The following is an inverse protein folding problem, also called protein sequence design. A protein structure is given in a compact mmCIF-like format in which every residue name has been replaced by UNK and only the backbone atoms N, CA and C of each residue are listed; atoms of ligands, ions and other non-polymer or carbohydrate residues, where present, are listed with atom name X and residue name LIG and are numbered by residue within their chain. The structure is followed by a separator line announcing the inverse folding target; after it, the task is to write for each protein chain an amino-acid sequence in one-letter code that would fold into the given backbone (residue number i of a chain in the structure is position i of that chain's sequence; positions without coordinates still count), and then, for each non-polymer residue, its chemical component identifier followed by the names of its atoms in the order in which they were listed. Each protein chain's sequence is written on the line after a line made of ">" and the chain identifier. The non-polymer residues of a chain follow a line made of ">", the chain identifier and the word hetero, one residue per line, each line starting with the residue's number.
data_IF_266286421546
#
_entry.id   IF_266286421546
#
_cell.length_a   1.000
_cell.length_b   1.000
_cell.length_c   1.000
_cell.angle_alpha   90.00
_cell.angle_beta   90.00
_cell.angle_gamma   90.00
#
_symmetry.space_group_name_H-M   'P 1'
#
loop_
_entity.id
_entity.type
_entity.pdbx_description
1 polymer ?
#
# COMPACT_ATOMS: atom_id res chain seq x y z
N UNK A 1 -54.69 106.34 28.43
CA UNK A 1 -53.38 107.10 28.34
C UNK A 1 -52.25 106.26 28.08
N UNK A 2 -51.89 105.39 29.81
CA UNK A 2 -50.95 104.38 30.36
C UNK A 2 -50.58 103.53 28.71
N UNK A 3 -51.63 102.84 28.22
CA UNK A 3 -51.16 102.03 26.93
C UNK A 3 -50.48 102.90 26.02
N UNK A 4 -50.84 103.88 25.64
CA UNK A 4 -49.94 104.76 24.58
C UNK A 4 -48.51 105.49 25.17
N UNK A 5 -48.76 105.65 26.58
CA UNK A 5 -47.34 106.19 26.87
C UNK A 5 -46.07 104.91 27.15
N UNK A 6 -46.70 103.70 27.02
CA UNK A 6 -46.27 102.37 27.38
C UNK A 6 -45.00 101.98 25.80
N UNK A 7 -46.38 102.18 24.86
CA UNK A 7 -45.91 102.32 23.60
C UNK A 7 -44.73 102.81 22.90
N UNK A 8 -44.84 104.46 23.55
CA UNK A 8 -43.87 105.60 23.53
C UNK A 8 -42.71 104.85 24.23
N UNK A 9 -42.49 104.49 25.36
CA UNK A 9 -41.31 103.96 25.83
C UNK A 9 -40.63 102.58 25.06
N UNK A 10 -41.45 101.69 25.05
CA UNK A 10 -40.95 100.48 24.09
C UNK A 10 -40.01 101.17 23.05
N UNK A 11 -41.21 102.06 22.18
CA UNK A 11 -40.51 102.95 21.04
C UNK A 11 -38.94 103.21 21.28
N UNK A 12 -39.07 104.04 22.27
CA UNK A 12 -37.50 104.62 22.92
C UNK A 12 -36.22 103.73 22.94
N UNK A 13 -36.44 102.69 23.96
CA UNK A 13 -35.88 101.51 24.41
C UNK A 13 -35.56 100.95 23.04
N UNK A 14 -36.27 100.67 21.94
CA UNK A 14 -35.96 99.77 20.83
C UNK A 14 -35.40 100.59 19.71
N UNK A 15 -35.56 102.33 19.62
CA UNK A 15 -34.72 102.97 18.69
C UNK A 15 -33.40 103.36 19.63
N UNK A 16 -33.04 103.45 20.81
CA UNK A 16 -32.13 103.45 21.81
C UNK A 16 -30.94 102.35 21.18
N UNK A 17 -31.79 100.79 21.08
CA UNK A 17 -30.84 99.60 20.70
C UNK A 17 -30.35 99.81 19.31
N UNK A 18 -31.67 100.38 18.94
CA UNK A 18 -30.91 99.80 16.89
C UNK A 18 -29.66 101.39 16.98
N UNK A 19 -29.94 102.36 17.33
CA UNK A 19 -28.69 103.59 16.98
C UNK A 19 -27.85 103.29 17.85
N UNK A 20 -27.45 102.84 18.80
CA UNK A 20 -26.20 102.10 19.63
C UNK A 20 -26.25 103.74 20.58
N UNK A 21 -24.79 104.03 20.44
CA UNK A 21 -24.71 105.07 20.92
C UNK A 21 -24.44 106.66 19.93
N UNK A 22 -25.38 106.34 18.71
CA UNK A 22 -25.70 107.36 17.79
C UNK A 22 -26.93 107.94 18.27
N UNK A 23 -26.86 109.25 17.98
CA UNK A 23 -27.92 110.45 18.26
C UNK A 23 -29.62 109.42 17.38
N UNK A 24 -30.44 109.88 18.04
CA UNK A 24 -31.46 109.19 17.58
C UNK A 24 -32.31 110.34 16.53
N UNK A 25 -32.55 110.54 15.01
CA UNK A 25 -33.00 111.07 13.98
C UNK A 25 -34.39 111.98 15.39
N UNK A 26 -34.53 113.59 14.91
CA UNK A 26 -35.90 113.77 15.62
C UNK A 26 -37.00 113.27 14.39
N UNK A 27 -38.03 112.97 15.19
CA UNK A 27 -39.65 112.72 14.79
C UNK A 27 -40.38 112.98 15.62
N UNK A 28 -41.67 112.93 15.34
CA UNK A 28 -43.20 114.00 15.80
C UNK A 28 -43.63 112.66 16.52
N UNK A 29 -43.99 113.15 17.69
CA UNK A 29 -44.10 112.13 19.13
C UNK A 29 -45.33 112.04 18.98
N UNK A 30 -46.77 111.30 17.96
CA UNK A 30 -47.70 111.33 17.92
C UNK A 30 -48.47 109.90 17.92
N UNK A 31 -50.28 109.50 17.80
CA UNK A 31 -50.16 108.69 18.22
C UNK A 31 -50.07 107.61 17.16
N UNK A 32 -49.93 108.07 15.49
CA UNK A 32 -49.97 107.38 14.37
C UNK A 32 -48.58 107.10 14.41
N UNK A 33 -47.32 107.61 14.35
CA UNK A 33 -46.40 107.66 14.24
C UNK A 33 -45.73 106.48 15.30
N UNK A 34 -46.18 106.63 16.99
CA UNK A 34 -45.51 105.99 17.64
C UNK A 34 -46.36 104.30 17.38
N UNK A 35 -48.08 104.28 16.84
CA UNK A 35 -48.49 103.25 16.58
C UNK A 35 -47.35 101.66 15.13
N UNK A 36 -47.12 103.11 14.27
CA UNK A 36 -46.20 102.37 12.99
C UNK A 36 -44.66 101.80 13.81
N UNK A 37 -44.41 103.09 14.50
CA UNK A 37 -43.15 102.13 15.28
C UNK A 37 -43.01 101.26 15.88
N UNK A 38 -43.82 101.25 16.82
CA UNK A 38 -44.09 99.86 17.54
C UNK A 38 -44.26 98.22 16.95
N UNK A 39 -45.33 98.78 16.03
CA UNK A 39 -45.33 97.69 15.46
C UNK A 39 -44.34 96.92 14.58
N UNK A 40 -43.12 98.11 13.96
CA UNK A 40 -41.63 97.74 13.55
C UNK A 40 -40.97 97.12 14.32
N UNK A 41 -40.92 97.59 15.28
CA UNK A 41 -39.58 97.16 16.86
C UNK A 41 -40.55 95.39 17.40
N UNK A 42 -41.63 95.36 17.31
CA UNK A 42 -41.69 94.33 17.49
C UNK A 42 -42.02 92.79 16.39
N UNK A 43 -41.90 93.68 15.02
CA UNK A 43 -41.59 92.59 13.54
C UNK A 43 -40.18 92.23 14.16
N UNK A 44 -39.48 93.64 14.38
CA UNK A 44 -37.43 93.25 14.03
C UNK A 44 -37.63 92.76 15.32
N UNK A 45 -38.39 92.54 16.39
CA UNK A 45 -38.05 91.70 17.58
C UNK A 45 -38.02 90.03 17.39
N UNK A 46 -39.38 89.72 16.59
CA UNK A 46 -39.48 88.45 15.91
C UNK A 46 -38.66 88.17 15.11
N UNK A 47 -37.91 88.55 14.03
CA UNK A 47 -37.59 88.72 13.09
C UNK A 47 -35.75 88.12 13.83
N UNK A 48 -35.44 88.75 14.67
CA UNK A 48 -34.33 88.96 15.15
C UNK A 48 -34.12 87.68 15.92
N UNK A 49 -35.15 87.56 16.58
CA UNK A 49 -35.26 85.73 17.38
C UNK A 49 -35.10 84.78 16.41
N UNK A 50 -35.81 84.95 14.93
CA UNK A 50 -36.30 83.57 14.57
C UNK A 50 -34.68 83.97 13.86
N UNK A 51 -33.80 84.81 13.59
CA UNK A 51 -32.52 84.66 12.52
C UNK A 51 -31.59 84.18 14.01
N UNK A 52 -31.64 84.41 15.21
CA UNK A 52 -30.78 83.77 16.26
C UNK A 52 -31.24 82.54 16.11
N UNK A 53 -32.28 82.39 16.27
CA UNK A 53 -32.67 80.44 16.48
C UNK A 53 -32.21 79.51 15.26
N UNK A 54 -32.39 80.11 14.04
CA UNK A 54 -31.60 79.75 13.10
C UNK A 54 -29.79 79.96 13.28
N UNK A 55 -29.31 80.66 13.61
CA UNK A 55 -28.12 81.00 13.32
C UNK A 55 -27.09 79.50 14.56
N UNK A 56 -27.87 79.95 15.94
CA UNK A 56 -27.64 78.78 16.86
C UNK A 56 -27.96 77.41 16.62
N UNK A 57 -29.07 76.95 15.62
CA UNK A 57 -29.06 75.63 15.03
C UNK A 57 -28.36 75.49 14.36
N UNK A 58 -27.32 76.46 13.44
CA UNK A 58 -26.73 75.88 12.12
C UNK A 58 -24.92 75.48 12.76
N UNK A 59 -24.98 76.35 13.97
CA UNK A 59 -23.64 76.37 14.93
C UNK A 59 -23.84 74.86 15.55
N UNK A 60 -24.84 74.48 15.96
CA UNK A 60 -24.72 73.33 16.47
C UNK A 60 -24.58 72.22 15.48
N UNK A 61 -25.13 72.23 14.83
CA UNK A 61 -25.61 71.51 13.20
C UNK A 61 -24.00 71.53 12.75
N UNK A 62 -22.78 72.66 12.59
CA UNK A 62 -21.67 72.29 12.32
C UNK A 62 -20.98 71.52 13.21
N UNK A 63 -20.90 72.30 14.74
CA UNK A 63 -20.27 71.27 15.82
C UNK A 63 -20.67 69.58 15.66
N UNK A 64 -22.10 69.45 15.13
CA UNK A 64 -22.16 67.78 15.20
C UNK A 64 -21.73 67.28 13.86
N UNK A 65 -21.57 67.72 12.64
CA UNK A 65 -20.57 67.29 11.13
C UNK A 65 -19.25 67.42 11.67
N UNK A 66 -18.73 68.80 12.96
CA UNK A 66 -17.14 68.18 13.16
C UNK A 66 -16.99 66.92 13.74
N UNK A 67 -17.52 66.94 14.79
CA UNK A 67 -17.83 65.58 15.59
C UNK A 67 -17.91 64.21 15.06
N UNK A 68 -18.70 64.20 13.58
CA UNK A 68 -18.64 62.84 12.88
C UNK A 68 -17.92 62.69 12.41
N UNK A 69 -17.21 63.80 11.55
CA UNK A 69 -16.10 64.18 10.77
C UNK A 69 -14.72 63.54 11.50
N UNK A 70 -14.59 63.63 12.96
CA UNK A 70 -13.62 63.13 13.64
C UNK A 70 -13.74 61.31 14.12
N UNK A 71 -14.91 61.08 14.15
CA UNK A 71 -14.98 59.62 14.88
C UNK A 71 -14.66 59.06 13.71
N UNK A 72 -15.47 59.20 11.92
CA UNK A 72 -14.97 58.91 11.17
C UNK A 72 -13.81 58.31 10.43
N UNK A 73 -13.14 59.62 10.78
CA UNK A 73 -11.66 59.75 10.63
C UNK A 73 -11.02 58.66 11.82
N UNK A 74 -11.63 58.64 13.21
CA UNK A 74 -10.45 57.67 13.90
C UNK A 74 -11.04 56.64 13.70
N UNK A 75 -12.25 55.91 13.38
CA UNK A 75 -12.48 54.61 12.54
C UNK A 75 -11.65 54.56 11.53
N UNK A 76 -11.49 55.07 10.36
CA UNK A 76 -10.61 54.84 9.05
C UNK A 76 -8.88 54.44 9.40
N UNK A 77 -8.68 55.09 10.28
CA UNK A 77 -7.20 55.00 11.19
C UNK A 77 -6.81 53.57 11.84
N UNK A 78 -8.39 53.24 12.14
CA UNK A 78 -7.96 51.88 13.68
C UNK A 78 -8.61 50.68 12.00
N UNK A 79 -8.94 51.09 11.08
CA UNK A 79 -9.39 49.84 9.97
C UNK A 79 -8.33 49.85 9.52
N UNK A 80 -7.20 51.10 8.54
CA UNK A 80 -6.10 51.19 7.78
C UNK A 80 -4.96 50.44 8.47
N UNK A 81 -4.94 50.55 10.36
CA UNK A 81 -3.71 50.15 10.90
C UNK A 81 -4.07 48.05 10.93
N UNK A 82 -5.45 48.04 11.47
CA UNK A 82 -5.54 46.47 11.50
C UNK A 82 -5.42 45.98 9.71
N UNK A 83 -5.36 46.83 8.75
CA UNK A 83 -5.42 46.13 7.37
C UNK A 83 -3.92 46.20 7.40
N UNK A 84 -3.01 46.40 7.88
CA UNK A 84 -1.80 46.42 7.37
C UNK A 84 -1.13 45.37 8.66
N UNK A 85 -1.83 45.17 9.63
CA UNK A 85 -1.32 44.38 10.80
C UNK A 85 -2.10 42.64 10.19
N UNK A 86 -3.17 42.73 9.70
CA UNK A 86 -3.19 41.42 8.59
C UNK A 86 -2.83 41.25 7.38
N UNK A 87 -1.97 42.15 7.12
CA UNK A 87 -1.09 42.08 6.04
C UNK A 87 0.23 41.41 6.26
N UNK A 88 1.05 41.82 7.77
CA UNK A 88 2.05 41.27 8.06
C UNK A 88 1.78 39.93 8.35
N UNK A 89 0.91 39.53 8.71
CA UNK A 89 0.62 38.29 9.14
C UNK A 89 0.07 37.20 7.80
N UNK A 90 -0.31 37.70 7.15
CA UNK A 90 -0.34 36.86 5.54
C UNK A 90 1.02 36.36 4.96
N UNK A 91 2.17 37.87 5.06
CA UNK A 91 4.13 37.82 4.59
C UNK A 91 4.12 36.54 5.31
N UNK A 92 3.88 36.42 6.75
CA UNK A 92 4.56 35.02 7.69
C UNK A 92 3.64 33.78 7.90
N UNK A 93 2.55 33.82 6.98
CA UNK A 93 2.17 32.59 6.92
C UNK A 93 2.39 31.98 5.74
N UNK A 94 2.87 33.11 4.34
CA UNK A 94 3.07 32.82 3.23
C UNK A 94 4.88 32.16 3.60
N UNK A 95 5.75 32.26 4.14
CA UNK A 95 6.94 32.02 4.49
C UNK A 95 6.87 30.98 5.15
N UNK A 96 5.92 30.37 6.28
CA UNK A 96 5.72 29.28 6.73
C UNK A 96 5.51 28.29 5.75
N UNK A 97 4.21 28.55 5.33
CA UNK A 97 3.76 27.94 4.06
C UNK A 97 5.11 27.57 3.44
N UNK A 98 5.60 27.92 2.70
CA UNK A 98 6.79 27.69 1.80
C UNK A 98 7.79 26.89 2.56
N UNK A 99 8.09 27.46 3.84
CA UNK A 99 9.12 26.47 4.70
C UNK A 99 8.61 24.98 4.62
N UNK A 100 7.02 24.80 4.58
CA UNK A 100 6.48 23.64 5.08
C UNK A 100 6.23 22.73 3.54
N UNK A 101 6.65 23.34 3.17
CA UNK A 101 6.34 22.52 1.15
C UNK A 101 7.72 21.99 0.99
N UNK A 102 8.44 22.68 1.18
CA UNK A 102 9.93 22.42 0.59
C UNK A 102 10.40 21.29 1.98
N UNK A 103 10.05 21.05 3.08
CA UNK A 103 10.08 20.06 3.80
C UNK A 103 8.96 19.01 3.95
N UNK A 104 8.22 19.08 3.17
CA UNK A 104 7.78 17.99 3.04
C UNK A 104 7.75 17.01 1.28
N UNK A 105 8.27 17.96 0.32
CA UNK A 105 8.92 17.91 -0.24
C UNK A 105 10.13 17.00 -0.26
N UNK A 106 11.25 17.16 0.38
CA UNK A 106 12.50 16.57 1.34
C UNK A 106 12.01 15.21 2.21
N UNK A 107 10.77 15.18 2.45
CA UNK A 107 10.04 13.87 3.37
C UNK A 107 9.89 13.03 2.16
N UNK A 108 9.26 13.36 1.42
CA UNK A 108 8.87 12.81 0.26
C UNK A 108 10.31 11.68 -0.48
N UNK A 109 11.10 12.66 -0.78
CA UNK A 109 12.53 12.43 -1.54
C UNK A 109 12.67 11.11 -0.46
N UNK A 110 13.16 11.24 0.77
CA UNK A 110 14.01 10.06 1.75
C UNK A 110 12.78 9.17 1.84
N UNK A 111 11.73 9.21 1.76
CA UNK A 111 10.70 8.09 2.08
C UNK A 111 10.45 7.31 1.26
N UNK A 112 10.81 7.76 -0.53
CA UNK A 112 11.02 6.96 -1.62
C UNK A 112 12.46 6.26 -1.37
N UNK A 113 13.40 6.85 -1.22
CA UNK A 113 15.02 6.17 -1.02
C UNK A 113 14.48 4.77 0.07
N UNK A 114 14.28 5.44 1.29
CA UNK A 114 13.73 4.03 1.89
C UNK A 114 12.76 2.77 1.30
N UNK A 115 12.07 3.05 0.43
CA UNK A 115 11.02 1.92 -0.05
C UNK A 115 12.49 1.08 -0.92
N UNK A 116 13.51 2.00 -1.76
CA UNK A 116 13.62 1.50 -3.00
C UNK A 116 14.81 0.94 -2.00
N UNK A 117 15.44 1.30 -0.87
CA UNK A 117 16.38 0.74 0.08
C UNK A 117 15.70 -0.88 0.66
N UNK A 118 14.19 -0.88 1.10
CA UNK A 118 13.77 -2.07 1.61
C UNK A 118 13.35 -3.31 0.55
N UNK A 119 12.88 -2.37 -0.61
CA UNK A 119 12.92 -3.51 -1.78
C UNK A 119 14.02 -4.38 -2.26
N UNK A 120 15.38 -3.26 -2.10
CA UNK A 120 16.72 -3.86 -2.07
C UNK A 120 17.25 -5.33 -1.29
N UNK A 121 17.01 -4.87 -0.28
CA UNK A 121 17.11 -5.79 0.97
C UNK A 121 15.91 -6.97 0.72
N UNK A 122 14.63 -6.69 0.36
CA UNK A 122 13.65 -7.74 0.22
C UNK A 122 14.09 -8.76 -0.72
N UNK A 123 14.34 -8.17 -1.97
CA UNK A 123 15.02 -9.03 -2.98
C UNK A 123 16.14 -9.71 -2.82
N UNK A 124 17.65 -9.82 -1.47
CA UNK A 124 18.50 -9.91 -1.60
C UNK A 124 17.82 -11.28 -0.52
N UNK A 125 17.39 -11.22 0.54
CA UNK A 125 16.91 -11.93 1.69
C UNK A 125 15.67 -12.72 0.46
N UNK A 126 15.32 -12.79 -0.18
CA UNK A 126 13.93 -13.49 -0.90
C UNK A 126 15.72 -14.86 -2.18
N UNK A 127 15.99 -14.50 -2.10
CA UNK A 127 17.35 -14.98 -3.22
C UNK A 127 18.16 -15.90 -1.99
N UNK A 128 18.33 -15.24 -1.04
CA UNK A 128 19.19 -16.24 -0.15
C UNK A 128 17.95 -17.33 0.61
N UNK A 129 16.97 -16.98 0.61
CA UNK A 129 15.75 -18.23 1.15
C UNK A 129 15.22 -18.89 -0.12
N UNK A 130 15.02 -18.94 -1.22
CA UNK A 130 15.39 -19.63 -2.51
C UNK A 130 16.38 -20.52 -2.29
N UNK A 131 17.73 -20.01 -1.76
CA UNK A 131 19.65 -20.47 -1.87
C UNK A 131 19.38 -21.93 -0.68
N UNK A 132 18.74 -21.53 0.35
CA UNK A 132 18.57 -21.82 1.63
C UNK A 132 17.17 -23.55 1.33
N UNK A 133 16.27 -23.19 0.62
CA UNK A 133 15.12 -24.24 0.15
C UNK A 133 15.82 -25.04 -0.82
N UNK A 134 16.54 -24.39 -1.83
CA UNK A 134 17.41 -25.45 -2.69
C UNK A 134 18.70 -26.25 -1.88
N UNK A 135 19.11 -25.81 -1.00
CA UNK A 135 20.55 -26.78 -0.16
C UNK A 135 19.43 -27.73 0.44
N UNK A 136 18.16 -26.93 1.38
CA UNK A 136 17.44 -27.92 2.10
C UNK A 136 17.20 -29.43 1.02
N UNK A 137 16.10 -29.28 0.41
CA UNK A 137 15.89 -29.99 -0.64
C UNK A 137 16.76 -30.78 -1.19
N UNK A 138 17.94 -30.43 -1.46
CA UNK A 138 19.34 -31.61 -2.05
C UNK A 138 19.86 -32.39 -0.79
N UNK A 139 19.68 -31.55 0.54
CA UNK A 139 20.20 -32.29 1.35
C UNK A 139 19.04 -34.00 1.85
N UNK A 140 18.18 -33.26 1.63
CA UNK A 140 16.72 -34.77 1.63
C UNK A 140 17.15 -35.44 0.71
N UNK A 141 17.30 -34.73 -0.89
CA UNK A 141 17.33 -36.12 -1.91
C UNK A 141 18.54 -37.09 -1.82
N UNK A 142 19.72 -36.65 -0.79
CA UNK A 142 21.59 -37.31 -0.80
C UNK A 142 20.50 -38.02 0.72
N UNK A 143 19.49 -37.79 1.51
CA UNK A 143 19.42 -38.44 2.96
C UNK A 143 18.49 -39.74 2.18
N UNK A 144 17.76 -39.77 1.25
CA UNK A 144 16.81 -40.79 0.55
C UNK A 144 17.74 -41.54 -0.28
N UNK A 145 19.31 -41.36 -0.80
CA UNK A 145 19.76 -42.30 -1.45
C UNK A 145 20.45 -42.91 -0.40
N UNK A 146 21.28 -42.18 -0.07
CA UNK A 146 21.88 -43.00 1.82
C UNK A 146 20.65 -44.27 1.86
N UNK A 147 19.62 -43.88 2.55
CA UNK A 147 18.80 -44.69 3.14
C UNK A 147 18.32 -45.79 2.09
N UNK A 148 18.43 -45.67 1.02
CA UNK A 148 18.26 -47.21 -0.41
C UNK A 148 19.52 -47.76 -0.39
N UNK A 149 21.00 -47.16 -0.58
CA UNK A 149 22.10 -47.37 -0.61
C UNK A 149 22.36 -48.35 0.73
N UNK A 150 21.85 -48.58 2.24
CA UNK A 150 22.30 -48.79 3.63
C UNK A 150 20.53 -50.08 3.15
N UNK A 151 20.00 -49.86 2.94
CA UNK A 151 18.68 -51.05 2.47
C UNK A 151 19.23 -52.03 1.76
N UNK A 152 20.05 -51.74 0.56
CA UNK A 152 20.58 -52.78 -0.58
C UNK A 152 21.52 -53.35 0.21
N UNK A 153 22.47 -52.89 0.84
CA UNK A 153 23.46 -53.73 1.71
C UNK A 153 22.94 -54.16 2.53
N UNK A 154 21.53 -53.97 3.25
CA UNK A 154 21.29 -55.23 4.36
C UNK A 154 20.34 -56.55 3.52
N UNK A 155 20.03 -56.12 2.26
CA UNK A 155 19.53 -57.33 1.59
C UNK A 155 20.86 -58.16 0.98
N UNK A 156 21.61 -57.25 0.53
CA UNK A 156 22.66 -58.34 -0.09
C UNK A 156 23.46 -59.15 1.16
N UNK A 157 23.25 -58.77 2.53
CA UNK A 157 24.00 -59.27 3.53
C UNK A 157 22.76 -60.53 3.59
N UNK A 158 21.66 -60.32 3.58
CA UNK A 158 20.15 -61.70 3.55
C UNK A 158 20.85 -62.56 2.35
N UNK A 159 21.60 -62.14 1.21
CA UNK A 159 21.26 -63.14 0.15
C UNK A 159 22.58 -63.73 0.07
N UNK A 160 24.12 -63.47 1.37
CA UNK A 160 24.61 -64.51 1.55
C UNK A 160 23.98 -65.37 1.73
N UNK A 161 23.32 -66.05 2.97
CA UNK A 161 23.46 -67.20 3.86
C UNK A 161 22.66 -67.99 2.62
N UNK A 162 21.73 -67.59 1.90
CA UNK A 162 20.70 -67.95 0.78
C UNK A 162 21.66 -68.40 -0.17
N UNK A 163 22.07 -67.82 -1.25
CA UNK A 163 23.23 -68.66 -1.79
C UNK A 163 24.34 -69.17 -1.67
N UNK A 164 24.57 -69.17 -0.26
CA UNK A 164 25.26 -70.70 0.35
C UNK A 164 24.13 -71.99 0.49
N UNK A 165 23.22 -71.79 0.73
CA UNK A 165 21.99 -72.77 0.76
C UNK A 165 22.36 -73.07 -0.50
N UNK A 166 21.71 -72.55 -1.86
CA UNK A 166 21.62 -72.51 -2.95
C UNK A 166 22.49 -73.46 -3.73
N UNK A 167 23.84 -73.05 -3.56
CA UNK A 167 25.20 -73.78 -3.72
C UNK A 167 25.26 -75.21 -2.89
N UNK A 168 25.10 -75.42 -1.99
CA UNK A 168 24.39 -76.71 -1.31
C UNK A 168 23.72 -77.67 -1.81
N UNK A 169 22.55 -76.83 -2.59
CA UNK A 169 21.76 -77.86 -3.15
C UNK A 169 22.42 -78.43 -4.60
N UNK A 170 22.89 -77.48 -5.10
CA UNK A 170 23.67 -77.56 -6.59
C UNK A 170 24.51 -78.56 -6.62
N UNK A 171 25.46 -78.69 -5.11
CA UNK A 171 26.32 -79.71 -5.00
C UNK A 171 25.35 -80.97 -5.31
N UNK A 172 24.29 -81.42 -4.27
CA UNK A 172 23.64 -82.14 -4.32
C UNK A 172 22.86 -82.86 -5.17
N UNK A 173 22.85 -82.06 -6.88
CA UNK A 173 22.24 -82.64 -7.72
C UNK A 173 23.57 -83.76 -8.77
N UNK A 174 22.89 -85.37 -8.88
CA UNK A 174 23.87 -85.70 -9.56
C UNK A 174 24.34 -85.68 -10.93
N UNK A 175 25.55 -85.10 -11.01
CA UNK A 175 25.87 -85.01 -12.30
C UNK A 175 25.07 -85.77 -13.39
N UNK A 176 24.50 -85.66 -14.19
CA UNK A 176 24.00 -86.55 -15.29
C UNK A 176 24.99 -87.45 -15.89
N UNK A 177 26.17 -86.60 -16.50
CA UNK A 177 27.82 -87.43 -17.02
C UNK A 177 28.57 -87.83 -16.21
N UNK A 178 28.78 -87.91 -14.86
CA UNK A 178 29.24 -87.98 -14.31
C UNK A 178 28.36 -89.94 -14.11
N UNK A 179 26.98 -89.67 -13.52
CA UNK A 179 26.24 -91.27 -13.51
C UNK A 179 26.40 -91.26 -14.92
N UNK A 180 26.33 -91.39 -15.65
CA UNK A 180 26.87 -92.29 -17.52
C UNK A 180 28.09 -92.53 -17.21
N UNK A 181 28.91 -92.09 -16.72
CA UNK A 181 30.62 -92.24 -16.97
C UNK A 181 30.73 -93.82 -16.11
N UNK A 182 30.52 -93.62 -14.68
CA UNK A 182 29.96 -94.73 -13.89
C UNK A 182 29.05 -95.67 -14.50
N UNK A 183 28.03 -95.63 -15.06
CA UNK A 183 27.28 -96.76 -15.95
C UNK A 183 28.24 -97.35 -17.12
N UNK A 184 28.87 -96.98 -17.68
CA UNK A 184 29.53 -97.32 -18.79
C UNK A 184 30.98 -97.81 -18.16
N UNK A 185 31.70 -97.64 -17.15
CA UNK A 185 32.55 -97.99 -16.49
C UNK A 185 32.11 -99.54 -15.69
N UNK A 186 30.95 -99.48 -15.42
CA UNK A 186 30.32 -100.49 -14.59
C UNK A 186 30.08 -101.58 -15.57
N UNK A 187 29.50 -101.40 -16.66
CA UNK A 187 29.46 -101.99 -17.76
C UNK A 187 30.85 -102.65 -18.37
N UNK A 188 31.71 -102.22 -18.43
CA UNK A 188 32.82 -102.44 -18.58
C UNK A 188 33.73 -103.87 -18.27
N UNK A 189 33.42 -103.26 -16.48
CA UNK A 189 33.55 -104.39 -15.13
C UNK A 189 33.17 -105.74 -15.47
N UNK A 190 31.97 -105.50 -15.58
CA UNK A 190 30.85 -106.35 -16.16
C UNK A 190 31.19 -107.32 -17.45
N UNK A 191 31.84 -106.37 -18.53
CA UNK A 191 32.39 -107.47 -19.76
C UNK A 191 33.25 -107.76 -19.31
N UNK A 192 34.26 -107.48 -19.01
CA UNK A 192 35.56 -108.19 -18.11
C UNK A 192 35.32 -109.26 -17.14
N UNK A 193 34.43 -109.03 -15.90
CA UNK A 193 34.05 -110.13 -15.46
C UNK A 193 33.61 -111.58 -15.90
N UNK A 194 32.40 -110.43 -17.13
CA UNK A 194 32.27 -111.62 -18.17
C UNK A 194 33.39 -112.66 -19.31
N UNK A 195 34.17 -111.92 -19.26
CA UNK A 195 35.46 -112.58 -20.42
C UNK A 195 36.25 -113.70 -19.27
N UNK A 196 36.47 -113.26 -17.99
CA UNK A 196 37.15 -114.03 -16.86
C UNK A 196 36.06 -115.33 -16.30
N UNK A 197 34.33 -115.27 -16.52
CA UNK A 197 33.63 -116.16 -16.01
C UNK A 197 33.79 -116.95 -18.03
N UNK A 198 33.87 -116.75 -18.87
CA UNK A 198 33.82 -116.83 -20.36
C UNK A 198 35.43 -117.97 -20.17
N UNK A 199 36.38 -117.67 -20.01
CA UNK A 199 37.77 -118.30 -19.73
C UNK A 199 37.78 -119.44 -18.86
N UNK A 200 36.73 -119.74 -17.81
CA UNK A 200 37.20 -120.58 -17.03
C UNK A 200 36.01 -121.93 -17.44
N UNK A 201 35.71 -121.84 -18.91
CA UNK A 201 34.18 -122.91 -19.35
C UNK A 201 34.70 -122.96 -21.08
N UNK A 202 34.82 -123.89 -21.70
CA UNK A 202 35.01 -123.83 -22.77
C UNK A 202 33.90 -125.14 -22.88
N UNK A 203 33.04 -125.34 -23.78
CA UNK A 203 31.50 -125.90 -24.75
C UNK A 203 29.93 -125.49 -23.93
N UNK A 204 29.37 -125.25 -24.78
CA UNK A 204 28.49 -125.70 -25.45
C UNK A 204 27.42 -124.29 -26.11
N UNK A 205 26.87 -123.97 -27.01
CA UNK A 205 26.58 -123.68 -28.37
C UNK A 205 25.04 -123.38 -27.61
N UNK A 206 24.54 -122.69 -29.05
CA UNK A 206 23.12 -122.72 -29.59
C UNK A 206 21.84 -121.83 -28.67
N UNK A 207 21.22 -120.94 -29.43
CA UNK A 207 21.19 -120.19 -30.57
C UNK A 207 21.35 -118.98 -30.72
N UNK A 208 21.06 -117.50 -31.79
CA UNK A 208 20.25 -116.64 -31.91
C UNK A 208 19.16 -116.63 -32.84
N UNK A 209 18.61 -115.77 -32.96
CA UNK A 209 17.21 -115.02 -33.77
C UNK A 209 16.29 -115.19 -33.25
N UNK A 210 15.41 -113.86 -33.69
CA UNK A 210 15.17 -112.90 -34.49
C UNK A 210 14.56 -111.86 -33.83
N UNK A 211 14.63 -110.15 -33.83
CA UNK A 211 13.47 -109.87 -35.03
C UNK A 211 12.26 -108.81 -35.03
N UNK A 212 12.40 -107.73 -34.75
CA UNK A 212 11.50 -106.79 -35.88
C UNK A 212 11.82 -105.33 -35.07
N UNK A 213 12.28 -104.83 -35.16
CA UNK A 213 12.40 -103.59 -36.30
C UNK A 213 10.71 -102.79 -36.41
N UNK A 214 11.06 -101.84 -36.17
CA UNK A 214 9.77 -100.48 -36.28
C UNK A 214 10.66 -99.08 -35.86
N UNK A 215 11.19 -98.29 -36.73
CA UNK A 215 11.52 -96.85 -36.32
C UNK A 215 10.38 -96.15 -36.70
N UNK A 216 9.98 -94.71 -36.29
CA UNK A 216 9.46 -93.76 -36.65
C UNK A 216 10.19 -92.16 -36.01
N UNK A 217 10.50 -91.51 -37.06
CA UNK A 217 11.09 -90.10 -36.10
C UNK A 217 10.49 -88.98 -36.58
N UNK A 218 10.55 -88.34 -35.72
CA UNK A 218 10.77 -85.93 -36.45
C UNK A 218 9.50 -85.51 -36.08
N UNK A 219 9.35 -84.91 -35.83
CA UNK A 219 9.36 -83.11 -36.38
C UNK A 219 8.88 -81.94 -35.36
N UNK A 220 10.35 -80.83 -34.76
CA UNK A 220 10.44 -79.74 -35.18
C UNK A 220 9.36 -78.67 -33.89
N UNK A 221 10.23 -78.05 -33.30
CA UNK A 221 10.26 -77.01 -33.20
C UNK A 221 9.60 -76.04 -34.53
N UNK A 222 8.93 -74.87 -34.30
CA UNK A 222 9.82 -73.72 -33.46
C UNK A 222 8.49 -72.32 -33.14
N UNK A 223 9.37 -71.35 -32.35
CA UNK A 223 9.30 -70.23 -32.62
C UNK A 223 8.79 -69.70 -33.64
N UNK A 224 7.54 -68.37 -33.18
CA UNK A 224 7.57 -67.13 -33.73
C UNK A 224 7.55 -65.87 -33.19
N UNK A 225 8.04 -64.88 -32.74
CA UNK A 225 7.89 -63.45 -31.96
C UNK A 225 6.59 -62.71 -33.08
N UNK A 226 6.30 -61.39 -32.66
CA UNK A 226 5.18 -60.36 -33.52
C UNK A 226 4.26 -60.22 -32.70
N UNK A 227 3.56 -59.12 -32.13
CA UNK A 227 4.35 -57.67 -32.63
C UNK A 227 3.96 -57.12 -31.61
N UNK A 228 4.31 -55.51 -31.33
CA UNK A 228 3.58 -54.10 -30.89
C UNK A 228 1.88 -54.54 -30.93
N UNK A 229 1.36 -53.40 -29.76
CA UNK A 229 0.78 -52.63 -29.61
C UNK A 229 0.04 -52.05 -28.70
N UNK A 230 0.61 -50.66 -28.39
CA UNK A 230 0.20 -49.54 -27.44
C UNK A 230 -0.80 -49.66 -25.76
N UNK A 231 -0.71 -48.70 -25.05
CA UNK A 231 -1.14 -47.83 -24.75
C UNK A 231 -1.56 -47.50 -23.31
N UNK A 232 -1.13 -46.34 -22.89
CA UNK A 232 -0.85 -45.04 -21.98
C UNK A 232 -0.85 -45.59 -20.27
N UNK A 233 -0.56 -44.63 -19.63
CA UNK A 233 -0.66 -43.50 -19.30
C UNK A 233 0.02 -42.30 -18.96
#
# INVERSE_FOLDING_TARGET
>A
MEAQEEKEAQVAAWLKKIFGDHPIPQYEVNPRTTEILHHLAERNRVRDRDVYLVIEDLKQKASEYESEVNDLTSDLFRTKSKNEEIKLELTKLEKNLTATLVLEKCLREDLKKAELHLSTERAKVDNRLQNMDFLKAKSEEFRFGIRAAEKLAELKQQTIPLKKKLDSYLDLMPNPSLAQVKIEEAKRELLDARKDFLHSHCVLRVPAAEQDNTVRPLFYSPVRQMDEKEEYV
#
